data_IF_844288079921
#
_entry.id   IF_844288079921
#
_cell.length_a   1.000
_cell.length_b   1.000
_cell.length_c   1.000
_cell.angle_alpha   90.00
_cell.angle_beta   90.00
_cell.angle_gamma   90.00
#
_symmetry.space_group_name_H-M   'P 1'
#
loop_
_entity.id
_entity.type
_entity.pdbx_description
1 polymer ?
#
# COMPACT_ATOMS: atom_id res chain seq x y z
N UNK A 1 7.51 -24.19 -4.66
CA UNK A 1 7.26 -24.30 -3.75
C UNK A 1 6.98 -22.66 -3.20
N UNK A 2 5.85 -22.67 -2.41
CA UNK A 2 5.82 -21.20 -2.09
C UNK A 2 6.70 -21.45 -0.47
N UNK A 3 7.56 -20.54 -0.61
CA UNK A 3 8.21 -19.67 1.08
C UNK A 3 7.72 -18.28 1.63
N UNK A 4 7.04 -17.39 0.48
CA UNK A 4 7.08 -15.93 1.38
C UNK A 4 5.26 -15.88 0.75
N UNK A 5 4.73 -15.18 1.45
CA UNK A 5 3.41 -14.10 1.25
C UNK A 5 3.54 -13.05 1.34
N UNK A 6 3.27 -11.98 0.26
CA UNK A 6 3.55 -10.07 -0.19
C UNK A 6 1.96 -9.62 0.04
N UNK A 7 1.59 -8.63 1.23
CA UNK A 7 0.53 -7.72 1.03
C UNK A 7 1.07 -6.68 0.76
N UNK A 8 0.21 -6.05 0.00
CA UNK A 8 -0.03 -4.45 -0.14
C UNK A 8 -0.63 -3.96 1.23
N UNK A 9 -0.97 -2.69 1.50
CA UNK A 9 -1.56 -2.16 3.03
C UNK A 9 -3.04 -1.85 2.13
N UNK A 10 -3.04 -0.45 1.07
CA UNK A 10 -4.33 0.08 1.26
C UNK A 10 -5.33 -0.93 0.52
N UNK A 11 -6.11 -1.34 1.05
CA UNK A 11 -7.63 -2.17 0.26
C UNK A 11 -7.24 -3.63 0.65
N UNK A 12 -6.08 -4.07 1.54
CA UNK A 12 -5.78 -5.58 1.46
C UNK A 12 -5.47 -5.22 3.20
N UNK A 13 -4.51 -5.13 3.90
CA UNK A 13 -4.22 -5.25 5.70
C UNK A 13 -4.85 -3.55 6.08
N UNK A 14 -5.28 -3.14 5.22
CA UNK A 14 -6.45 -1.98 5.57
C UNK A 14 -7.69 -2.28 4.85
N UNK A 15 -8.74 -1.52 5.48
CA UNK A 15 -9.88 -1.17 4.27
C UNK A 15 -9.27 -0.01 3.61
N UNK A 16 -9.83 -0.18 2.39
CA UNK A 16 -8.90 0.99 1.47
C UNK A 16 -9.49 2.45 1.94
N UNK A 17 -8.34 3.42 2.43
CA UNK A 17 -8.64 4.41 2.79
C UNK A 17 -8.82 5.61 1.53
N UNK A 18 -8.19 4.87 0.17
CA UNK A 18 -8.13 5.89 -0.63
C UNK A 18 -9.33 6.22 -1.34
N UNK A 19 -10.54 5.69 -0.99
CA UNK A 19 -11.84 6.47 -1.41
C UNK A 19 -12.12 7.30 -0.73
N UNK A 20 -11.99 7.32 0.52
CA UNK A 20 -12.30 8.93 1.26
C UNK A 20 -11.09 9.62 1.28
N UNK A 21 -9.58 9.23 0.84
CA UNK A 21 -8.70 9.97 1.51
C UNK A 21 -9.10 11.22 0.57
N UNK A 22 -8.99 11.56 -1.03
CA UNK A 22 -9.26 12.59 -1.61
C UNK A 22 -10.11 13.10 -1.58
N UNK A 23 -11.31 12.52 -1.30
CA UNK A 23 -12.48 13.14 -0.55
C UNK A 23 -12.80 13.92 0.56
N UNK A 24 -12.14 13.34 1.52
CA UNK A 24 -11.63 14.05 2.69
C UNK A 24 -10.56 15.04 2.58
N UNK A 25 -9.72 15.40 2.02
CA UNK A 25 -9.08 16.42 1.58
C UNK A 25 -9.72 17.24 0.83
N UNK A 26 -10.19 16.75 -0.10
CA UNK A 26 -10.98 17.95 -1.13
C UNK A 26 -12.16 18.67 -0.06
N UNK A 27 -12.59 17.47 0.96
CA UNK A 27 -14.15 18.90 1.74
C UNK A 27 -13.39 19.58 2.69
N UNK A 28 -12.16 19.07 3.37
CA UNK A 28 -11.76 19.93 4.41
C UNK A 28 -11.30 20.65 3.83
N UNK A 29 -10.86 20.86 2.46
CA UNK A 29 -10.34 22.13 2.12
C UNK A 29 -11.16 23.00 1.79
N UNK A 30 -12.38 22.63 1.73
CA UNK A 30 -13.61 23.40 0.88
C UNK A 30 -13.79 23.63 -0.37
N UNK A 31 -12.75 22.66 -1.38
CA UNK A 31 -12.40 22.90 -2.54
C UNK A 31 -13.19 21.78 -3.38
N UNK A 32 -13.71 22.14 -4.99
CA UNK A 32 -14.15 21.20 -5.78
C UNK A 32 -13.18 19.79 -5.71
N UNK A 33 -13.95 18.78 -5.39
CA UNK A 33 -13.24 17.11 -5.64
C UNK A 33 -12.66 16.91 -6.78
N UNK A 34 -13.55 17.16 -8.00
CA UNK A 34 -13.37 16.97 -8.77
C UNK A 34 -11.21 17.47 -9.61
N UNK A 35 -11.85 18.64 -9.46
CA UNK A 35 -10.27 19.47 -9.61
C UNK A 35 -8.63 18.89 -8.71
N UNK A 36 -9.13 18.82 -7.13
CA UNK A 36 -8.85 18.45 -6.21
C UNK A 36 -8.30 17.40 -6.50
N UNK A 37 -8.71 16.14 -6.67
CA UNK A 37 -8.07 14.91 -7.50
C UNK A 37 -7.16 14.62 -8.80
N UNK A 38 -7.66 15.25 -9.77
CA UNK A 38 -6.89 15.78 -11.11
C UNK A 38 -5.40 16.52 -10.45
N UNK A 39 -5.46 17.82 -9.42
CA UNK A 39 -4.30 18.12 -9.37
C UNK A 39 -3.74 17.19 -8.41
N UNK A 40 -4.06 16.48 -7.45
CA UNK A 40 -3.40 15.31 -6.62
C UNK A 40 -2.74 14.36 -7.17
N UNK A 41 -3.67 13.56 -8.25
CA UNK A 41 -3.07 12.62 -9.23
C UNK A 41 -1.69 12.90 -9.87
N UNK A 42 -1.53 14.63 -10.39
CA UNK A 42 -0.72 14.90 -10.72
C UNK A 42 0.61 14.69 -10.12
N UNK A 43 0.30 14.99 -8.87
CA UNK A 43 1.99 14.85 -7.95
C UNK A 43 2.03 13.73 -7.06
N UNK A 44 0.93 12.78 -6.84
CA UNK A 44 0.72 11.61 -6.18
C UNK A 44 2.25 10.86 -6.39
N UNK A 45 2.60 10.45 -7.79
CA UNK A 45 3.84 9.34 -8.10
C UNK A 45 4.81 9.79 -7.89
N UNK A 46 5.38 11.09 -7.67
CA UNK A 46 6.35 11.98 -7.63
C UNK A 46 6.65 12.06 -6.13
N UNK A 47 5.36 11.99 -5.16
CA UNK A 47 5.19 11.81 -3.77
C UNK A 47 5.44 10.70 -3.11
N UNK A 48 4.67 9.39 -3.85
CA UNK A 48 5.00 8.11 -3.55
C UNK A 48 6.31 7.67 -4.14
N UNK A 49 7.17 7.65 -4.78
CA UNK A 49 8.57 7.79 -4.95
C UNK A 49 9.14 9.08 -4.40
N UNK A 50 9.40 9.36 -3.21
CA UNK A 50 9.91 10.19 -2.32
C UNK A 50 10.69 11.28 -3.06
N UNK A 51 10.39 11.82 -4.16
CA UNK A 51 11.47 12.60 -5.18
C UNK A 51 11.18 13.67 -4.31
N UNK A 52 9.47 14.27 -4.33
CA UNK A 52 9.21 15.75 -3.58
C UNK A 52 8.99 15.86 -1.78
N UNK A 53 8.96 16.14 -0.99
CA UNK A 53 8.31 16.46 0.64
C UNK A 53 7.16 16.48 0.61
N UNK A 54 6.72 16.35 1.92
CA UNK A 54 5.62 16.65 2.13
C UNK A 54 4.75 18.30 1.91
N UNK A 55 5.73 18.86 2.25
CA UNK A 55 5.35 20.37 1.96
C UNK A 55 5.60 20.85 0.92
N UNK A 56 6.76 20.26 -0.07
CA UNK A 56 6.66 20.60 -1.65
C UNK A 56 5.06 19.80 -2.14
N UNK A 57 4.53 18.69 -1.91
CA UNK A 57 3.65 18.21 -2.29
C UNK A 57 2.13 19.13 -1.93
N UNK A 58 2.30 19.24 -0.73
CA UNK A 58 0.77 20.74 -0.51
C UNK A 58 1.37 21.84 -0.76
N UNK A 59 2.55 22.12 -0.98
CA UNK A 59 2.50 23.82 -1.86
C UNK A 59 2.11 23.37 -2.88
N UNK A 60 2.23 22.83 -4.02
CA UNK A 60 1.94 22.27 -5.54
C UNK A 60 0.52 22.49 -5.79
N UNK A 61 -0.53 21.34 -4.32
CA UNK A 61 -1.46 21.07 -4.41
C UNK A 61 -2.29 22.88 -4.21
N UNK A 62 -1.59 23.36 -3.42
CA UNK A 62 -2.13 24.67 -2.40
C UNK A 62 -1.70 25.97 -4.03
N UNK A 63 -0.80 26.05 -4.97
CA UNK A 63 -0.70 26.89 -5.67
C UNK A 63 -1.78 26.37 -6.67
N UNK A 64 -1.99 25.66 -7.37
CA UNK A 64 -2.81 24.64 -8.45
C UNK A 64 -4.29 24.70 -8.11
N UNK A 65 -4.97 24.97 -6.98
CA UNK A 65 -6.15 25.28 -6.28
C UNK A 65 -6.52 26.17 -6.05
N UNK A 66 -5.21 27.96 -6.16
CA UNK A 66 -5.41 29.46 -6.11
C UNK A 66 -5.92 29.54 -4.61
N UNK A 67 -5.57 28.50 -3.55
CA UNK A 67 -5.82 28.49 -2.03
C UNK A 67 -4.32 28.97 -0.96
N UNK A 68 -4.88 29.54 0.17
CA UNK A 68 -4.33 30.13 0.83
C UNK A 68 -3.21 28.59 1.64
N UNK A 69 -1.84 28.58 1.90
CA UNK A 69 -1.11 27.17 2.38
C UNK A 69 -1.52 27.64 4.03
N UNK A 70 -2.59 28.45 4.62
CA UNK A 70 -2.32 28.57 5.95
C UNK A 70 -3.17 27.16 6.56
N UNK A 71 -3.76 26.35 5.63
CA UNK A 71 -4.78 25.46 5.87
C UNK A 71 -3.94 23.87 5.81
N UNK A 72 -2.95 23.66 5.90
CA UNK A 72 -2.01 22.79 5.30
C UNK A 72 -1.48 21.45 6.34
N UNK A 73 -1.30 22.32 7.70
CA UNK A 73 -0.49 21.22 8.51
C UNK A 73 -0.67 20.16 9.38
N UNK A 74 -1.88 19.80 9.10
CA UNK A 74 -2.34 18.50 9.88
C UNK A 74 -3.46 17.55 8.64
N UNK A 75 -3.17 17.87 7.82
CA UNK A 75 -4.11 16.66 6.72
C UNK A 75 -3.89 15.10 6.57
N UNK A 76 -2.36 15.17 6.37
CA UNK A 76 -2.26 13.10 6.32
C UNK A 76 -2.05 12.63 7.54
N UNK A 77 -1.93 13.32 8.65
CA UNK A 77 -2.13 12.12 10.16
C UNK A 77 -3.89 12.20 10.67
N UNK A 78 -4.33 13.04 10.18
CA UNK A 78 -5.43 13.11 10.64
C UNK A 78 -6.55 12.46 9.78
N UNK A 79 -6.12 12.80 8.30
CA UNK A 79 -6.61 11.65 7.06
C UNK A 79 -6.72 9.99 7.38
N UNK A 80 -5.19 9.82 7.88
CA UNK A 80 -5.38 8.25 8.32
C UNK A 80 -5.77 7.91 9.43
N UNK A 81 -5.98 8.66 10.79
CA UNK A 81 -6.36 9.07 11.94
C UNK A 81 -8.10 8.46 12.02
N UNK A 82 -8.63 8.89 10.76
CA UNK A 82 -9.80 9.22 10.65
C UNK A 82 -10.13 8.02 9.65
N UNK A 83 -9.76 8.10 8.75
CA UNK A 83 -9.75 6.76 7.33
C UNK A 83 -9.30 5.32 8.17
N UNK A 84 -8.10 4.94 8.82
CA UNK A 84 -8.18 3.50 8.80
C UNK A 84 -9.09 3.30 9.40
N UNK A 85 -9.23 1.92 9.09
CA UNK A 85 -9.37 0.77 9.45
C UNK A 85 -9.08 -0.87 9.02
N UNK A 86 -8.70 -1.05 10.22
CA UNK A 86 -7.60 -2.63 10.01
C UNK A 86 -8.36 -3.95 9.59
N UNK A 87 -7.77 -4.35 8.53
CA UNK A 87 -8.89 -5.62 8.07
C UNK A 87 -8.41 -6.89 8.88
N UNK A 88 -8.79 -6.94 9.79
CA UNK A 88 -8.63 -7.60 11.26
C UNK A 88 -8.53 -9.57 10.05
N UNK A 89 -9.37 -9.91 9.35
CA UNK A 89 -9.32 -11.31 9.11
C UNK A 89 -7.96 -11.16 8.22
N UNK A 90 -7.93 -10.60 7.40
CA UNK A 90 -6.61 -10.37 6.47
C UNK A 90 -5.19 -10.31 7.55
N UNK A 91 -5.02 -9.52 8.13
CA UNK A 91 -3.90 -9.70 9.04
C UNK A 91 -3.90 -11.00 10.00
N UNK A 92 -4.85 -11.54 10.52
CA UNK A 92 -5.25 -13.13 10.81
C UNK A 92 -4.57 -14.24 10.15
N UNK A 93 -4.83 -14.52 8.76
CA UNK A 93 -4.15 -14.64 7.79
C UNK A 93 -3.36 -14.76 7.76
N UNK A 94 -2.40 -13.29 7.38
CA UNK A 94 -0.88 -13.53 7.50
C UNK A 94 -0.29 -13.76 8.90
N UNK A 95 -0.57 -13.27 9.89
CA UNK A 95 -0.54 -14.11 11.14
C UNK A 95 0.05 -16.19 10.96
N UNK A 96 -1.22 -16.07 10.77
CA UNK A 96 -1.78 -17.77 10.74
C UNK A 96 -0.21 -18.29 9.33
N UNK A 97 -0.04 -17.66 8.20
CA UNK A 97 0.71 -17.86 7.39
C UNK A 97 2.28 -17.92 7.94
N UNK A 98 2.64 -17.07 8.78
CA UNK A 98 3.75 -16.67 9.41
C UNK A 98 3.69 -17.66 10.25
N UNK A 99 2.75 -18.47 11.27
CA UNK A 99 3.16 -19.55 12.29
C UNK A 99 3.43 -20.84 11.40
N UNK A 100 3.10 -20.97 10.27
CA UNK A 100 2.93 -22.02 9.39
C UNK A 100 4.60 -21.77 8.55
N UNK A 101 5.45 -20.82 9.15
CA UNK A 101 6.78 -20.71 8.54
C UNK A 101 7.03 -20.24 7.25
N UNK A 102 5.39 -19.54 6.82
CA UNK A 102 5.62 -18.63 5.47
C UNK A 102 6.57 -16.97 5.96
N UNK A 103 7.74 -16.77 5.17
CA UNK A 103 8.34 -15.58 5.35
C UNK A 103 7.25 -14.63 4.45
N UNK A 104 6.47 -13.36 5.02
CA UNK A 104 5.63 -12.40 5.24
C UNK A 104 6.01 -10.98 4.90
N UNK A 105 6.06 -10.82 3.73
CA UNK A 105 6.10 -9.48 2.94
C UNK A 105 5.42 -8.33 2.99
N UNK A 106 5.74 -7.11 3.20
CA UNK A 106 4.51 -5.77 2.77
C UNK A 106 5.34 -5.28 1.88
N UNK A 107 4.48 -4.61 0.70
CA UNK A 107 5.03 -3.61 -0.26
C UNK A 107 4.20 -3.02 -0.46
N UNK A 108 4.29 -1.70 -0.34
CA UNK A 108 3.15 -0.44 -0.37
C UNK A 108 3.52 0.94 -1.19
N UNK A 109 3.19 1.42 -2.38
CA UNK A 109 2.95 2.91 -2.72
C UNK A 109 2.20 3.35 -1.55
N UNK A 110 3.33 4.06 -0.90
CA UNK A 110 3.62 4.95 0.60
C UNK A 110 3.80 6.05 0.59
N UNK A 111 3.52 7.31 1.11
CA UNK A 111 4.02 8.59 1.35
C UNK A 111 4.82 8.72 2.55
N UNK A 112 5.89 9.00 2.18
CA UNK A 112 6.44 9.38 3.77
C UNK A 112 5.84 9.33 5.10
N UNK A 113 5.25 10.35 5.34
CA UNK A 113 3.98 10.76 6.42
C UNK A 113 3.33 9.56 6.77
N UNK A 114 2.97 8.46 5.54
CA UNK A 114 2.00 7.62 6.40
C UNK A 114 2.78 6.16 7.10
N UNK A 115 4.28 6.25 6.37
CA UNK A 115 5.26 5.17 7.75
C UNK A 115 5.09 5.15 9.31
N UNK A 116 5.18 7.43 9.85
CA UNK A 116 4.65 7.35 10.90
C UNK A 116 3.91 6.46 11.59
N UNK A 117 2.45 6.22 10.82
CA UNK A 117 1.30 6.19 11.57
C UNK A 117 1.59 4.07 11.18
N UNK A 118 1.99 3.94 10.06
CA UNK A 118 2.11 2.41 9.87
C UNK A 118 3.20 1.90 10.98
N UNK A 119 3.85 2.56 11.81
CA UNK A 119 5.04 2.05 12.61
C UNK A 119 4.49 2.22 13.70
N UNK A 120 3.26 2.62 14.36
CA UNK A 120 2.31 2.75 15.41
C UNK A 120 1.04 1.64 14.97
N UNK A 121 1.19 0.78 14.44
CA UNK A 121 0.14 -0.60 14.12
C UNK A 121 0.74 -1.31 14.88
N UNK A 122 2.31 -1.52 15.07
CA UNK A 122 2.89 -3.28 15.75
C UNK A 122 2.41 -4.37 14.76
N UNK A 123 2.85 -4.29 13.52
CA UNK A 123 2.70 -5.58 12.69
C UNK A 123 4.06 -6.40 12.74
N UNK A 124 4.64 -7.01 13.59
CA UNK A 124 5.43 -8.19 14.66
C UNK A 124 5.57 -9.05 13.56
N UNK A 125 4.26 -9.48 13.14
CA UNK A 125 4.14 -10.56 12.23
C UNK A 125 5.35 -10.36 10.70
N UNK A 126 5.54 -9.17 10.37
CA UNK A 126 5.97 -8.87 9.42
C UNK A 126 7.28 -9.05 9.10
N UNK A 127 8.15 -9.97 8.26
CA UNK A 127 9.76 -10.12 8.19
C UNK A 127 10.08 -8.87 7.16
N UNK A 128 10.11 -8.65 6.57
CA UNK A 128 10.51 -7.68 5.18
C UNK A 128 9.56 -6.86 4.77
N UNK A 129 9.50 -5.09 5.01
CA UNK A 129 8.66 -3.99 4.88
C UNK A 129 9.16 -3.37 3.81
N UNK A 130 8.45 -3.21 2.46
CA UNK A 130 9.19 -1.64 1.52
C UNK A 130 8.54 -1.13 1.31
N UNK A 131 8.46 0.41 1.75
CA UNK A 131 8.02 1.47 1.34
C UNK A 131 8.63 1.83 0.23
N UNK A 132 7.44 2.38 -1.14
CA UNK A 132 7.79 3.27 -2.22
C UNK A 132 8.61 4.48 -2.08
N UNK A 133 8.48 5.23 -1.43
CA UNK A 133 9.03 6.38 -0.77
C UNK A 133 10.64 6.36 -0.33
N UNK A 134 10.60 5.22 0.30
CA UNK A 134 12.41 5.02 0.41
C UNK A 134 12.73 4.58 -0.16
N UNK A 135 12.26 3.50 -1.04
CA UNK A 135 12.87 2.92 -2.34
C UNK A 135 13.27 3.90 -3.77
N UNK A 136 11.97 4.93 -4.09
CA UNK A 136 12.10 5.42 -5.54
C UNK A 136 11.61 4.74 -5.88
N UNK A 137 10.92 4.34 -6.00
CA UNK A 137 10.16 3.04 -7.23
C UNK A 137 9.11 3.24 -6.78
N UNK A 138 7.87 2.76 -7.16
CA UNK A 138 6.32 2.31 -7.29
C UNK A 138 6.20 0.90 -7.76
N UNK A 139 4.87 0.54 -7.13
CA UNK A 139 4.31 -0.24 -8.22
C UNK A 139 3.36 0.19 -9.33
N UNK A 140 3.57 -0.62 -10.29
CA UNK A 140 3.83 -1.81 -10.50
C UNK A 140 4.91 -1.66 -11.53
N UNK A 141 5.96 -0.78 -11.26
CA UNK A 141 7.50 -0.71 -11.99
C UNK A 141 8.33 -2.12 -11.07
N UNK A 142 8.76 -2.80 -12.47
CA UNK A 142 9.52 -4.11 -12.12
C UNK A 142 10.59 -3.96 -10.71
N UNK A 143 11.43 -3.12 -10.62
CA UNK A 143 12.12 -2.34 -9.30
C UNK A 143 12.02 -3.08 -8.18
N UNK A 144 10.83 -2.60 -7.55
CA UNK A 144 10.26 -2.54 -6.62
C UNK A 144 9.69 -3.77 -6.03
N UNK A 145 9.10 -4.70 -7.06
CA UNK A 145 8.80 -6.41 -6.55
C UNK A 145 10.46 -6.95 -6.27
N UNK A 146 11.45 -7.02 -7.16
CA UNK A 146 12.86 -7.00 -7.15
C UNK A 146 13.45 -6.90 -5.32
N UNK A 147 13.27 -5.62 -5.29
CA UNK A 147 13.46 -5.19 -3.89
C UNK A 147 13.24 -6.39 -2.92
N UNK A 148 11.54 -6.65 -2.81
CA UNK A 148 11.26 -7.29 -2.11
C UNK A 148 11.49 -8.66 -2.31
N UNK A 149 11.68 -9.12 -3.15
CA UNK A 149 11.95 -10.80 -2.90
C UNK A 149 13.31 -10.73 -2.78
N UNK A 150 14.25 -9.77 -3.12
CA UNK A 150 16.11 -9.64 -2.10
C UNK A 150 15.76 -9.99 -1.51
N UNK A 151 14.95 -8.73 -0.50
CA UNK A 151 14.89 -8.96 1.24
C UNK A 151 14.30 -10.42 1.51
N UNK A 152 13.27 -10.81 1.06
CA UNK A 152 13.12 -11.67 1.38
C UNK A 152 13.75 -13.43 1.26
N UNK A 153 14.83 -12.93 0.11
CA UNK A 153 16.03 -14.30 -0.07
C UNK A 153 15.08 -15.38 -0.67
N UNK A 154 14.16 -14.98 -1.46
CA UNK A 154 13.17 -15.99 -2.52
C UNK A 154 12.95 -15.81 -4.06
N UNK A 155 12.89 -16.52 -4.71
CA UNK A 155 12.37 -16.40 -6.38
C UNK A 155 11.30 -15.92 -6.66
N UNK A 156 10.93 -15.69 -7.38
CA UNK A 156 9.59 -15.14 -8.25
C UNK A 156 8.48 -16.05 -8.09
N UNK A 157 8.99 -17.20 -8.17
CA UNK A 157 7.81 -18.19 -8.68
C UNK A 157 7.80 -19.13 -7.01
N UNK A 158 8.52 -18.75 -6.08
CA UNK A 158 8.40 -18.99 -4.90
C UNK A 158 7.31 -18.20 -3.51
N UNK A 159 7.18 -17.05 -4.52
CA UNK A 159 6.52 -15.55 -3.68
C UNK A 159 4.72 -15.49 -3.87
N UNK A 160 3.90 -15.31 -3.48
CA UNK A 160 2.64 -14.93 -3.56
C UNK A 160 2.81 -13.52 -3.43
N UNK A 161 2.01 -12.30 -3.94
CA UNK A 161 2.07 -11.12 -4.35
C UNK A 161 0.28 -10.85 -4.24
N UNK A 162 -0.37 -10.25 -3.27
CA UNK A 162 -1.75 -9.86 -2.99
C UNK A 162 -1.94 -8.25 -2.83
N UNK A 163 -2.77 -7.65 -4.05
CA UNK A 163 -2.94 -6.37 -4.05
C UNK A 163 -4.07 -6.31 -4.58
N UNK A 164 -5.03 -5.33 -4.35
CA UNK A 164 -6.60 -5.09 -4.90
C UNK A 164 -6.69 -4.49 -6.34
N UNK A 165 -5.41 -3.96 -7.25
CA UNK A 165 -5.12 -3.42 -8.24
C UNK A 165 -4.30 -4.03 -9.04
N UNK A 166 -5.62 -4.45 -10.57
CA UNK A 166 -4.91 -5.15 -11.45
C UNK A 166 -3.73 -4.63 -12.06
N UNK A 167 -3.16 -3.55 -12.14
CA UNK A 167 -2.22 -3.13 -13.09
C UNK A 167 -0.73 -3.44 -12.45
N UNK A 168 -1.45 -3.16 -10.57
CA UNK A 168 -0.09 -3.95 -9.50
C UNK A 168 0.01 -5.39 -9.76
N UNK A 169 -0.98 -6.57 -9.98
CA UNK A 169 -1.04 -7.94 -10.25
C UNK A 169 -0.46 -8.47 -11.41
N UNK A 170 -0.62 -7.47 -12.32
CA UNK A 170 0.33 -7.39 -13.80
C UNK A 170 1.43 -6.69 -13.84
N UNK A 171 2.11 -6.16 -13.07
CA UNK A 171 3.54 -5.76 -13.35
C UNK A 171 4.09 -7.05 -12.43
N UNK A 172 3.75 -7.68 -11.07
CA UNK A 172 4.04 -8.64 -10.83
C UNK A 172 3.89 -10.15 -11.31
N UNK A 173 2.64 -10.59 -11.91
CA UNK A 173 2.74 -11.71 -13.47
C UNK A 173 4.08 -11.57 -13.63
N UNK A 174 4.39 -10.48 -14.45
CA UNK A 174 5.37 -10.28 -15.49
C UNK A 174 6.93 -10.57 -15.32
N UNK A 175 6.95 -10.55 -14.13
CA UNK A 175 8.39 -10.83 -13.38
C UNK A 175 7.95 -12.57 -13.13
N UNK A 176 6.87 -13.23 -12.84
CA UNK A 176 7.13 -15.05 -12.76
C UNK A 176 6.32 -15.12 -11.23
N UNK A 177 5.75 -13.94 -10.41
CA UNK A 177 5.33 -14.07 -9.21
C UNK A 177 3.75 -14.27 -9.28
N UNK A 178 3.95 -15.53 -8.47
CA UNK A 178 2.56 -15.89 -7.87
C UNK A 178 1.51 -14.77 -7.51
N UNK A 179 -0.18 -14.48 -8.11
CA UNK A 179 -0.17 -13.36 -7.33
C UNK A 179 -1.79 -13.88 -6.95
N UNK A 180 -2.32 -12.87 -6.18
CA UNK A 180 -3.68 -12.69 -5.80
C UNK A 180 -4.30 -11.34 -6.48
N UNK A 181 -5.38 -11.56 -6.98
CA UNK A 181 -6.05 -10.13 -7.12
C UNK A 181 -7.11 -9.88 -6.02
N UNK A 182 -6.96 -9.20 -5.03
CA UNK A 182 -7.62 -9.68 -3.66
C UNK A 182 -9.16 -8.84 -4.04
N UNK A 183 -9.91 -9.16 -3.29
CA UNK A 183 -11.58 -8.98 -3.18
C UNK A 183 -11.69 -9.03 -1.81
N UNK A 184 -11.54 -9.92 -1.02
CA UNK A 184 -11.95 -10.10 0.44
C UNK A 184 -11.47 -11.15 1.20
N UNK A 185 -11.12 -11.55 2.94
CA UNK A 185 -10.97 -12.60 3.07
C UNK A 185 -11.03 -13.83 2.73
N UNK A 186 -12.85 -14.18 2.62
CA UNK A 186 -13.05 -15.44 1.91
C UNK A 186 -12.34 -16.08 0.62
N UNK A 187 -12.48 -15.22 -0.19
CA UNK A 187 -11.50 -15.54 -1.40
C UNK A 187 -10.51 -15.49 -1.08
N UNK A 188 -9.66 -14.63 -0.58
CA UNK A 188 -8.20 -14.51 0.00
C UNK A 188 -8.02 -16.36 0.24
N UNK A 189 -8.47 -16.93 1.23
CA UNK A 189 -8.51 -18.22 1.47
C UNK A 189 -8.61 -19.20 0.63
N UNK A 190 -10.05 -19.23 -0.11
CA UNK A 190 -9.86 -20.09 -0.91
C UNK A 190 -8.73 -20.17 -2.30
N UNK A 191 -8.17 -19.06 -2.47
CA UNK A 191 -7.34 -18.83 -3.33
C UNK A 191 -5.23 -19.33 -3.01
N UNK A 192 -5.71 -18.94 -1.79
CA UNK A 192 -4.43 -19.19 -0.95
C UNK A 192 -4.26 -21.36 -1.46
N UNK A 193 -5.45 -21.67 -0.91
CA UNK A 193 -5.38 -23.08 -0.95
C UNK A 193 -5.01 -24.08 -2.06
N UNK A 194 -5.19 -23.22 -3.45
CA UNK A 194 -4.84 -23.57 -4.50
C UNK A 194 -3.90 -23.64 -4.55
N UNK A 195 -2.58 -22.92 -4.03
CA UNK A 195 -1.14 -23.28 -3.67
C UNK A 195 -0.81 -24.15 -2.65
N UNK A 196 -1.63 -24.85 -2.07
CA UNK A 196 -1.21 -26.22 -0.85
C UNK A 196 -1.11 -25.72 0.18
N UNK A 197 -1.64 -24.15 0.12
CA UNK A 197 -1.25 -23.46 2.06
C UNK A 197 -2.61 -23.89 2.50
N UNK A 198 -2.29 -24.58 3.98
CA UNK A 198 -3.24 -24.88 4.97
C UNK A 198 -3.95 -23.82 5.46
N UNK A 199 -5.21 -23.23 5.66
CA UNK A 199 -5.77 -22.24 6.72
C UNK A 199 -6.39 -22.86 6.81
N UNK A 200 -7.24 -22.50 8.27
CA UNK A 200 -8.36 -22.72 8.89
C UNK A 200 -9.85 -22.37 7.90
#
# INVERSE_FOLDING_TARGET
MIKAVIFDWGGVLIYNPSIGTKEYCAKRLGVNESKFIKIYDKYEPDFQKGKISESNFWKKIYENLEIPMSKSKILWNTVLEETYKSNDPVINIAKSLKKQGYKIGYLSNTEMPAIDFFNKQNYDFLDVVVFSCIEGYVKPEKKIYEIILNRLGVQSEEAIFIDDKETNIEGAKKLGINTILFKDSNQLIHELKKFLINLP
#
